data_IF_534656038954
#
_entry.id   IF_534656038954
#
_cell.length_a   1.000
_cell.length_b   1.000
_cell.length_c   1.000
_cell.angle_alpha   90.00
_cell.angle_beta   90.00
_cell.angle_gamma   90.00
#
_symmetry.space_group_name_H-M   'P 1'
#
loop_
_entity.id
_entity.type
_entity.pdbx_description
1 polymer ?
#
# COMPACT_ATOMS: atom_id res chain seq x y z
N UNK A 1 14.37 31.28 -11.77
CA UNK A 1 14.65 29.66 -11.02
C UNK A 1 13.86 29.30 -10.16
N UNK A 2 13.33 28.41 -10.39
CA UNK A 2 12.72 27.31 -9.56
C UNK A 2 13.63 26.09 -9.78
N UNK A 3 14.16 25.78 -8.59
CA UNK A 3 14.31 23.90 -8.52
C UNK A 3 13.09 23.57 -8.00
N UNK A 4 11.91 22.92 -8.64
CA UNK A 4 10.96 21.86 -8.72
C UNK A 4 10.76 21.54 -7.12
N UNK A 5 9.73 21.96 -6.57
CA UNK A 5 9.25 22.04 -5.61
C UNK A 5 9.56 19.79 -5.13
N UNK A 6 9.86 19.72 -4.04
CA UNK A 6 10.03 18.10 -4.15
C UNK A 6 9.04 17.69 -3.47
N UNK A 7 7.84 17.60 -4.26
CA UNK A 7 6.16 16.91 -4.26
C UNK A 7 6.51 16.13 -2.72
N UNK A 8 6.41 16.35 -1.86
CA UNK A 8 6.28 15.49 -0.72
C UNK A 8 5.05 14.72 -0.78
N UNK A 9 4.66 13.34 -0.65
CA UNK A 9 3.44 13.34 -0.99
C UNK A 9 2.51 12.85 0.13
N UNK A 10 1.64 13.60 0.90
CA UNK A 10 1.07 13.25 1.66
C UNK A 10 0.21 11.87 2.11
N UNK A 11 0.17 11.23 3.16
CA UNK A 11 -0.20 9.60 3.46
C UNK A 11 -1.25 9.21 2.87
N UNK A 12 -2.22 9.80 2.75
CA UNK A 12 -3.60 10.07 1.84
C UNK A 12 -3.39 9.71 0.52
N UNK A 13 -2.87 10.61 -0.14
CA UNK A 13 -2.34 10.40 -1.60
C UNK A 13 -1.68 8.90 -1.85
N UNK A 14 -0.48 8.78 -0.59
CA UNK A 14 -0.24 7.21 -1.09
C UNK A 14 -1.23 6.41 -1.79
N UNK A 15 -0.97 4.93 -2.96
CA UNK A 15 -2.00 4.54 -3.16
C UNK A 15 -1.65 2.91 -2.01
N UNK A 16 -2.45 3.26 -0.91
CA UNK A 16 -2.58 1.87 0.11
C UNK A 16 -3.31 1.23 -0.36
N UNK A 17 -2.89 -0.33 -0.24
CA UNK A 17 -3.93 -1.45 -0.68
C UNK A 17 -4.49 -1.90 0.22
N UNK A 18 -5.72 -0.93 0.56
CA UNK A 18 -7.30 -0.53 0.86
C UNK A 18 -8.23 -0.76 -0.07
N UNK A 19 -9.23 -0.71 0.22
CA UNK A 19 -10.62 -0.58 -0.35
C UNK A 19 -10.81 0.96 -0.29
N UNK A 20 -11.02 1.73 -0.49
CA UNK A 20 -11.51 2.72 -0.80
C UNK A 20 -13.19 2.84 -1.49
N UNK A 21 -14.13 3.91 -1.18
CA UNK A 21 -14.99 3.62 -1.74
C UNK A 21 -15.18 4.98 -2.61
N UNK A 22 -14.96 4.48 -4.17
CA UNK A 22 -15.59 5.23 -5.30
C UNK A 22 -15.52 6.47 -5.37
N UNK A 23 -16.89 6.59 -4.31
CA UNK A 23 -17.97 7.89 -4.55
C UNK A 23 -17.32 9.02 -3.90
N UNK A 24 -15.85 8.83 -3.11
CA UNK A 24 -14.83 9.74 -2.59
C UNK A 24 -14.21 10.25 -4.75
N UNK A 25 -14.74 11.32 -4.53
CA UNK A 25 -13.71 12.03 -6.02
C UNK A 25 -12.26 12.00 -5.37
N UNK A 26 -11.51 11.66 -4.41
CA UNK A 26 -10.33 11.71 -4.05
C UNK A 26 -10.08 10.38 -3.00
N UNK A 27 -9.45 10.02 -3.35
CA UNK A 27 -8.61 8.76 -2.58
C UNK A 27 -8.07 8.90 -1.61
N UNK A 28 -8.53 9.33 -0.54
CA UNK A 28 -7.94 9.78 1.01
C UNK A 28 -8.22 8.36 1.66
N UNK A 29 -6.82 8.05 2.25
CA UNK A 29 -7.04 6.81 3.33
C UNK A 29 -6.44 7.65 3.99
N UNK A 30 -6.96 7.32 5.60
CA UNK A 30 -6.70 7.44 6.56
C UNK A 30 -6.19 6.64 7.48
N UNK A 31 -4.86 6.69 8.11
CA UNK A 31 -4.55 5.94 8.73
C UNK A 31 -4.91 4.28 9.32
N UNK A 32 -6.07 4.79 9.93
CA UNK A 32 -7.09 4.18 10.61
C UNK A 32 -7.93 2.92 9.84
N UNK A 33 -7.47 3.17 8.34
CA UNK A 33 -8.75 2.69 7.52
C UNK A 33 -7.69 1.45 7.20
N UNK A 34 -6.18 1.58 7.03
CA UNK A 34 -4.98 0.57 7.44
C UNK A 34 -5.19 -0.72 7.79
N UNK A 35 -6.49 -1.41 7.74
CA UNK A 35 -6.01 -2.67 8.96
C UNK A 35 -6.08 -3.75 8.05
N UNK A 36 -5.57 -4.48 8.92
CA UNK A 36 -5.28 -6.29 8.18
C UNK A 36 -6.28 -6.82 7.23
N UNK A 37 -7.43 -6.82 8.03
CA UNK A 37 -9.12 -6.65 7.35
C UNK A 37 -9.35 -6.06 5.80
N UNK A 38 -8.84 -4.53 5.80
CA UNK A 38 -9.11 -3.58 4.86
C UNK A 38 -8.18 -4.49 3.35
N UNK A 39 -7.22 -4.42 4.15
CA UNK A 39 -5.80 -4.93 2.73
C UNK A 39 -6.18 -6.31 2.70
N UNK A 40 -6.89 -7.15 3.57
CA UNK A 40 -7.19 -9.02 3.06
C UNK A 40 -8.56 -8.79 2.18
N UNK A 41 -9.47 -7.87 2.13
CA UNK A 41 -10.70 -7.76 1.35
C UNK A 41 -9.96 -6.85 0.26
N UNK A 42 -8.97 -6.31 0.29
CA UNK A 42 -8.64 -5.65 -1.05
C UNK A 42 -7.74 -6.36 -1.92
N UNK A 43 -6.91 -7.26 -1.28
CA UNK A 43 -6.18 -8.61 -1.76
C UNK A 43 -7.21 -9.21 -2.43
N UNK A 44 -8.60 -9.37 -1.99
CA UNK A 44 -9.12 -11.03 -1.72
C UNK A 44 -10.04 -10.35 -3.02
N UNK A 45 -10.15 -8.92 -3.33
CA UNK A 45 -11.22 -8.50 -4.28
C UNK A 45 -11.48 -8.94 -5.63
N UNK A 46 -12.46 -9.29 -5.92
CA UNK A 46 -12.96 -9.74 -7.57
C UNK A 46 -12.60 -9.61 -8.46
N UNK A 47 -13.12 -8.10 -8.16
CA UNK A 47 -12.41 -7.62 -9.50
C UNK A 47 -11.09 -6.87 -9.85
N UNK A 48 -10.39 -7.63 -8.96
CA UNK A 48 -9.01 -6.74 -8.80
C UNK A 48 -8.34 -6.88 -10.51
N UNK A 49 -8.21 -6.20 -11.01
CA UNK A 49 -7.85 -6.71 -12.69
C UNK A 49 -6.23 -7.21 -12.04
N UNK A 50 -5.78 -8.35 -13.75
CA UNK A 50 -4.89 -9.18 -13.33
C UNK A 50 -4.04 -8.44 -14.17
N UNK A 51 -3.34 -6.73 -13.57
CA UNK A 51 -2.38 -5.81 -14.03
C UNK A 51 -0.87 -6.68 -13.59
N UNK A 52 -0.83 -6.93 -12.77
CA UNK A 52 0.40 -8.00 -12.36
C UNK A 52 1.12 -9.03 -13.28
N UNK A 53 1.00 -8.38 -14.60
CA UNK A 53 1.54 -9.23 -16.03
C UNK A 53 0.79 -10.24 -16.39
N UNK A 54 1.18 -11.15 -17.48
CA UNK A 54 0.55 -12.62 -18.16
C UNK A 54 0.89 -13.68 -17.61
N UNK A 55 1.80 -13.62 -16.14
CA UNK A 55 1.99 -14.32 -15.35
C UNK A 55 2.17 -14.20 -13.96
N UNK A 56 0.99 -13.46 -13.53
CA UNK A 56 0.97 -13.65 -12.41
C UNK A 56 -0.46 -14.33 -12.06
N UNK A 57 -0.65 -15.91 -12.03
CA UNK A 57 -1.49 -16.81 -12.04
C UNK A 57 -2.08 -17.14 -10.41
N UNK A 58 -1.36 -16.67 -9.67
CA UNK A 58 -2.23 -17.06 -8.13
C UNK A 58 -1.99 -16.23 -7.28
N UNK A 59 -3.11 -15.97 -6.33
CA UNK A 59 -2.86 -15.15 -5.20
C UNK A 59 -1.75 -14.60 -4.51
N UNK A 60 -0.85 -16.17 -3.83
CA UNK A 60 0.19 -15.85 -3.58
C UNK A 60 1.11 -15.50 -4.39
N UNK A 61 1.52 -15.28 -5.35
CA UNK A 61 2.21 -14.94 -6.35
C UNK A 61 1.98 -12.75 -6.34
N UNK A 62 0.68 -12.45 -6.35
CA UNK A 62 0.21 -10.76 -6.10
C UNK A 62 0.99 -10.51 -4.08
N UNK A 63 0.45 -11.37 -3.76
CA UNK A 63 0.94 -11.09 -2.32
C UNK A 63 2.44 -10.79 -1.62
N UNK A 64 2.60 -12.19 -2.48
CA UNK A 64 4.37 -11.88 -2.40
C UNK A 64 4.70 -10.60 -3.53
N UNK A 65 4.47 -10.11 -4.61
CA UNK A 65 4.83 -9.07 -5.24
C UNK A 65 4.27 -7.73 -4.38
N UNK A 66 3.49 -7.69 -3.76
CA UNK A 66 3.30 -6.31 -2.70
C UNK A 66 4.02 -6.89 -1.66
N UNK A 67 4.54 -7.54 -0.72
CA UNK A 67 5.40 -7.75 0.28
C UNK A 67 6.10 -6.97 0.02
N UNK A 68 7.00 -7.96 -1.06
CA UNK A 68 7.78 -6.81 -1.28
C UNK A 68 8.37 -5.16 -1.14
N UNK A 69 7.16 -4.78 -2.33
CA UNK A 69 6.48 -3.33 -2.29
C UNK A 69 6.62 -2.78 -1.24
N UNK A 70 5.89 -3.35 -0.08
CA UNK A 70 5.16 -2.84 0.89
C UNK A 70 6.43 -2.85 2.02
N UNK A 71 7.83 -3.71 2.10
CA UNK A 71 8.64 -4.29 3.01
C UNK A 71 9.24 -3.48 3.74
N UNK A 72 9.01 -2.89 4.90
CA UNK A 72 9.74 -1.92 5.62
C UNK A 72 11.16 -1.25 4.75
N UNK A 73 11.92 -2.16 4.46
CA UNK A 73 13.29 -2.03 4.18
C UNK A 73 13.34 -1.36 2.61
N UNK A 74 12.23 -1.53 1.77
CA UNK A 74 11.95 -1.23 0.72
C UNK A 74 11.23 0.25 0.44
N UNK A 75 10.10 0.34 1.38
CA UNK A 75 9.66 1.31 2.09
C UNK A 75 10.04 2.55 2.46
N UNK A 76 11.11 2.10 3.43
CA UNK A 76 12.06 2.98 4.31
C UNK A 76 12.87 4.19 3.44
N UNK A 77 13.44 3.04 2.21
CA UNK A 77 14.16 3.74 1.27
C UNK A 77 13.54 4.21 0.11
N UNK A 78 12.53 4.16 -0.39
CA UNK A 78 11.69 4.52 -1.76
C UNK A 78 10.80 5.38 -1.53
N UNK A 79 10.05 5.19 -0.44
CA UNK A 79 8.49 5.65 0.15
C UNK A 79 8.63 7.00 0.57
N UNK A 80 9.67 6.27 2.08
CA UNK A 80 9.20 7.35 3.56
C UNK A 80 10.30 8.50 2.58
N UNK A 81 10.80 8.36 2.23
CA UNK A 81 11.37 9.95 1.86
C UNK A 81 10.59 10.83 0.60
N UNK A 82 10.25 10.22 -0.13
CA UNK A 82 9.21 11.21 -0.81
C UNK A 82 7.42 11.29 -0.26
N UNK A 83 7.58 11.06 1.18
CA UNK A 83 6.37 11.58 2.09
C UNK A 83 6.67 12.70 3.25
N UNK A 84 5.81 13.37 3.12
CA UNK A 84 6.15 15.06 4.11
C UNK A 84 6.41 13.99 5.74
N UNK A 85 7.15 14.71 5.96
CA UNK A 85 7.94 14.51 7.37
C UNK A 85 7.11 14.10 8.46
N UNK A 86 6.19 14.60 8.48
CA UNK A 86 4.65 14.87 9.76
C UNK A 86 4.24 13.87 9.53
N UNK A 87 3.81 12.93 8.31
CA UNK A 87 3.13 11.40 8.44
C UNK A 87 4.71 10.60 8.27
N UNK A 88 5.82 10.68 8.39
CA UNK A 88 6.45 9.29 7.50
C UNK A 88 6.45 8.50 8.66
N UNK A 89 5.91 8.81 10.41
CA UNK A 89 5.74 7.63 11.22
C UNK A 89 4.59 6.94 11.29
N UNK A 90 3.55 7.64 10.53
CA UNK A 90 2.13 7.01 10.00
C UNK A 90 2.41 6.13 8.93
N UNK A 91 2.97 6.64 8.11
CA UNK A 91 3.50 5.88 6.53
C UNK A 91 4.04 4.68 7.24
N UNK A 92 5.48 4.51 7.87
CA UNK A 92 6.44 3.08 8.60
C UNK A 92 5.24 2.51 9.36
N UNK A 93 4.13 2.81 9.99
CA UNK A 93 3.20 1.95 11.14
C UNK A 93 2.44 1.63 9.72
N UNK A 94 1.81 2.05 8.84
CA UNK A 94 0.71 1.87 8.15
C UNK A 94 1.48 0.64 7.23
N UNK A 95 2.76 0.85 6.35
CA UNK A 95 3.49 -0.29 5.94
C UNK A 95 3.67 -1.48 6.47
N UNK A 96 3.87 -1.46 7.82
CA UNK A 96 3.84 -2.59 8.72
C UNK A 96 2.80 -3.36 8.98
N UNK A 97 1.71 -2.68 9.27
CA UNK A 97 0.57 -3.38 9.25
C UNK A 97 0.09 -4.39 7.94
N UNK A 98 0.08 -3.16 7.10
CA UNK A 98 0.29 -3.77 5.15
C UNK A 98 1.14 -5.16 4.95
N UNK A 99 2.35 -4.78 5.43
CA UNK A 99 3.68 -5.77 5.50
C UNK A 99 3.14 -7.22 6.59
N UNK A 100 2.30 -7.45 7.15
CA UNK A 100 1.93 -8.05 8.13
C UNK A 100 0.63 -8.78 7.83
N UNK A 101 -0.06 -7.88 7.49
CA UNK A 101 -1.73 -8.90 6.60
C UNK A 101 -0.95 -9.53 5.35
N UNK A 102 -0.25 -8.69 4.56
CA UNK A 102 0.03 -9.64 3.54
C UNK A 102 0.54 -11.10 3.74
N UNK A 103 2.01 -10.97 4.95
CA UNK A 103 2.26 -12.20 5.30
C UNK A 103 1.24 -12.88 5.83
N UNK A 104 1.00 -12.77 6.94
CA UNK A 104 -0.61 -13.71 7.10
C UNK A 104 -1.32 -14.28 6.31
N UNK A 105 -1.53 -13.46 4.78
CA UNK A 105 -2.52 -14.21 3.98
C UNK A 105 -1.50 -14.98 3.33
N UNK A 106 -0.18 -15.35 3.53
CA UNK A 106 0.87 -15.90 2.78
C UNK A 106 0.79 -17.04 3.16
N UNK A 107 1.01 -17.12 4.66
CA UNK A 107 0.90 -17.86 5.87
C UNK A 107 -0.63 -18.71 6.12
N UNK A 108 -1.67 -18.38 5.36
CA UNK A 108 -3.14 -19.26 5.60
C UNK A 108 -3.21 -19.86 4.10
N UNK A 109 -2.50 -19.86 2.98
CA UNK A 109 -2.28 -20.22 1.35
C UNK A 109 -2.09 -21.81 1.48
#
# INVERSE_FOLDING_TARGET
MAPTDTECLEFWAFPWPVLTDCEARENVVDASAITRDAVRAFMLHAERPAELGPNVKTQQQKVRAEMLRFHPDKFNTTVLPKIVKADQGKAKEAASIVARALTELLAVS
#
